data_IF_594361188431
#
_entry.id   IF_594361188431
#
_cell.length_a   1.000
_cell.length_b   1.000
_cell.length_c   1.000
_cell.angle_alpha   90.00
_cell.angle_beta   90.00
_cell.angle_gamma   90.00
#
_symmetry.space_group_name_H-M   'P 1'
#
loop_
_entity.id
_entity.type
_entity.pdbx_description
1 polymer ?
#
# COMPACT_ATOMS: atom_id res chain seq x y z
N UNK A 1 -4.84 -12.00 20.94
CA UNK A 1 -4.66 -11.24 19.77
C UNK A 1 -6.15 -10.39 19.34
N UNK A 2 -5.33 -9.26 19.04
CA UNK A 2 -6.58 -8.36 18.90
C UNK A 2 -6.89 -7.95 17.66
N UNK A 3 -5.73 -8.55 16.30
CA UNK A 3 -6.42 -8.29 14.77
C UNK A 3 -4.87 -9.03 14.56
N UNK A 4 -5.15 -9.81 13.26
CA UNK A 4 -3.65 -10.47 12.36
C UNK A 4 -4.42 -9.30 11.18
N UNK A 5 -3.35 -9.20 10.48
CA UNK A 5 -3.41 -8.71 9.18
C UNK A 5 -2.72 -9.65 8.15
N UNK A 6 -3.56 -9.83 7.68
CA UNK A 6 -3.14 -10.79 6.19
C UNK A 6 -2.91 -10.52 4.98
N UNK A 7 -1.68 -10.68 4.30
CA UNK A 7 -1.22 -10.21 3.04
C UNK A 7 -1.39 -11.68 1.91
N UNK A 8 -2.51 -11.54 1.40
CA UNK A 8 -2.91 -12.81 0.68
C UNK A 8 -1.62 -13.15 -0.93
N UNK A 9 -1.35 -14.25 -0.74
CA UNK A 9 -0.37 -14.62 -2.08
C UNK A 9 -1.90 -14.61 -3.31
N UNK A 10 -0.79 -13.86 -4.33
CA UNK A 10 -2.02 -13.90 -5.81
C UNK A 10 -1.05 -13.76 -6.81
N UNK A 11 0.24 -14.04 -6.46
CA UNK A 11 1.40 -14.31 -7.44
C UNK A 11 1.30 -15.19 -8.30
N UNK A 12 0.94 -16.27 -8.32
CA UNK A 12 0.16 -17.45 -9.18
C UNK A 12 -0.43 -17.37 -10.57
N UNK A 13 -1.69 -16.37 -9.61
CA UNK A 13 -2.90 -16.31 -10.58
C UNK A 13 -2.37 -15.05 -11.49
N UNK A 14 -1.79 -13.71 -10.87
CA UNK A 14 -1.21 -12.11 -11.25
C UNK A 14 -0.13 -12.77 -12.64
N UNK A 15 0.95 -13.44 -11.93
CA UNK A 15 2.26 -13.73 -12.93
C UNK A 15 2.02 -14.99 -13.30
N UNK A 16 1.94 -16.21 -13.20
CA UNK A 16 2.02 -17.55 -13.36
C UNK A 16 3.22 -18.07 -13.27
N UNK A 17 3.70 -18.67 -14.12
CA UNK A 17 5.07 -19.51 -13.52
C UNK A 17 6.48 -18.28 -13.65
N UNK A 18 6.01 -16.86 -14.34
CA UNK A 18 6.88 -15.99 -14.10
C UNK A 18 6.70 -15.45 -12.66
N UNK A 19 6.15 -15.56 -11.68
CA UNK A 19 6.02 -15.51 -10.72
C UNK A 19 7.17 -15.73 -9.53
N UNK A 20 7.53 -16.81 -10.13
CA UNK A 20 8.66 -18.23 -8.95
C UNK A 20 9.97 -17.05 -9.52
N UNK A 21 10.60 -16.82 -10.96
CA UNK A 21 11.90 -15.91 -11.11
C UNK A 21 11.55 -14.21 -11.41
N UNK A 22 10.73 -14.18 -11.93
CA UNK A 22 10.45 -12.61 -12.41
C UNK A 22 9.74 -11.47 -11.08
N UNK A 23 8.99 -11.93 -10.64
CA UNK A 23 8.23 -10.87 -9.81
C UNK A 23 9.23 -10.17 -8.97
N UNK A 24 8.81 -9.41 -8.58
CA UNK A 24 9.27 -8.82 -7.27
C UNK A 24 8.18 -9.74 -5.68
N UNK A 25 8.71 -9.87 -4.32
CA UNK A 25 8.13 -9.87 -3.53
C UNK A 25 8.49 -8.27 -3.00
N UNK A 26 7.48 -7.82 -2.49
CA UNK A 26 7.65 -6.69 -1.36
C UNK A 26 7.27 -6.46 -0.25
N UNK A 27 7.75 -5.95 1.15
CA UNK A 27 7.11 -6.29 2.08
C UNK A 27 5.54 -5.56 1.84
N UNK A 28 4.80 -6.34 3.01
CA UNK A 28 3.34 -5.80 2.77
C UNK A 28 2.98 -4.14 3.33
N UNK A 29 3.63 -3.15 3.08
CA UNK A 29 3.95 -1.65 3.34
C UNK A 29 2.45 -1.06 4.06
N UNK A 30 1.30 -1.41 3.43
CA UNK A 30 0.19 -1.18 4.55
C UNK A 30 -0.14 -1.85 5.64
N UNK A 31 -0.30 -3.14 5.56
CA UNK A 31 -0.39 -3.89 6.66
C UNK A 31 0.78 -3.63 7.79
N UNK A 32 2.20 -2.92 6.99
CA UNK A 32 3.04 -2.36 8.39
C UNK A 32 2.37 -1.35 9.29
N UNK A 33 1.96 -0.05 8.25
CA UNK A 33 1.73 0.98 8.55
C UNK A 33 0.45 0.89 9.65
N UNK A 34 -0.73 0.33 9.52
CA UNK A 34 -1.91 -0.24 10.25
C UNK A 34 -1.42 -1.21 11.16
N UNK A 35 -0.56 -1.78 11.42
CA UNK A 35 -0.36 -3.06 12.43
C UNK A 35 0.52 -1.65 13.54
N UNK A 36 1.36 -0.75 13.21
CA UNK A 36 1.89 -0.04 14.12
C UNK A 36 0.95 0.95 15.02
N UNK A 37 0.38 1.64 14.35
CA UNK A 37 -0.89 2.59 14.35
C UNK A 37 -1.60 1.90 15.29
N UNK A 38 -1.99 0.50 14.86
CA UNK A 38 -2.94 -0.51 15.84
C UNK A 38 -2.54 -0.80 17.22
N UNK A 39 -1.06 -1.04 17.11
CA UNK A 39 0.26 -1.32 18.08
C UNK A 39 0.09 -0.08 19.13
N UNK A 40 0.34 1.64 18.40
CA UNK A 40 0.70 2.32 19.17
C UNK A 40 -0.82 3.22 19.86
N UNK A 41 -1.79 2.45 19.75
CA UNK A 41 -2.90 2.57 20.10
C UNK A 41 -3.03 1.44 21.50
N UNK A 42 -2.13 0.28 21.62
CA UNK A 42 -2.40 -0.51 22.51
C UNK A 42 -2.92 -2.07 22.36
N UNK A 43 -3.46 -1.86 21.32
CA UNK A 43 -3.71 -3.34 20.57
C UNK A 43 -2.61 -4.45 20.06
N UNK A 44 -3.10 -5.33 20.16
CA UNK A 44 -2.26 -6.69 20.05
C UNK A 44 -2.21 -6.53 18.48
N UNK A 45 -1.20 -7.59 17.70
CA UNK A 45 -1.16 -7.38 16.11
C UNK A 45 -0.42 -8.10 15.67
N UNK A 46 -0.75 -9.06 14.85
CA UNK A 46 0.16 -9.74 14.02
C UNK A 46 0.15 -9.72 12.29
N UNK A 47 1.05 -9.78 11.90
CA UNK A 47 0.82 -9.90 10.17
C UNK A 47 1.84 -11.73 9.62
N UNK A 48 0.41 -12.12 8.75
CA UNK A 48 0.55 -13.03 8.00
C UNK A 48 0.67 -12.84 6.56
N UNK A 49 2.14 -13.11 6.40
CA UNK A 49 2.76 -12.66 4.84
C UNK A 49 2.57 -13.50 4.06
N UNK A 50 1.24 -14.08 3.53
CA UNK A 50 1.55 -15.63 2.84
C UNK A 50 1.95 -15.57 1.37
N UNK A 51 2.47 -14.32 0.36
CA UNK A 51 2.94 -14.29 -0.56
C UNK A 51 4.74 -14.29 -0.61
N UNK A 52 5.16 -13.77 1.06
CA UNK A 52 6.11 -14.10 1.06
C UNK A 52 6.65 -15.10 1.75
N UNK A 53 6.12 -15.51 2.33
CA UNK A 53 6.40 -17.15 2.96
C UNK A 53 6.30 -17.96 2.25
N UNK A 54 5.55 -17.94 1.08
CA UNK A 54 4.36 -18.92 -0.38
C UNK A 54 4.08 -20.07 0.53
N UNK A 55 3.26 -19.89 1.53
CA UNK A 55 1.95 -20.35 1.82
C UNK A 55 1.29 -21.24 0.98
N UNK A 56 0.59 -21.70 1.65
CA UNK A 56 -0.36 -22.74 0.73
C UNK A 56 -1.42 -22.60 1.28
N UNK A 57 -3.00 -22.72 0.73
CA UNK A 57 -4.44 -21.96 1.61
C UNK A 57 -3.87 -23.16 3.09
N UNK A 58 -3.82 -24.18 2.81
CA UNK A 58 -3.94 -24.97 4.15
C UNK A 58 -3.38 -24.80 5.39
N UNK A 59 -1.61 -24.17 5.00
CA UNK A 59 -0.84 -23.92 6.08
C UNK A 59 -1.17 -21.97 6.51
N UNK A 60 -2.03 -21.49 5.87
CA UNK A 60 -2.31 -19.92 5.68
C UNK A 60 -3.33 -20.34 6.94
N UNK A 61 -4.90 -21.09 6.22
CA UNK A 61 -5.98 -21.37 7.42
C UNK A 61 -5.07 -21.95 8.75
N UNK A 62 -4.48 -22.81 8.80
CA UNK A 62 -3.94 -23.30 9.77
C UNK A 62 -3.34 -22.52 11.02
N UNK A 63 -2.43 -21.69 10.53
CA UNK A 63 -1.52 -20.55 10.88
C UNK A 63 -2.90 -19.75 11.38
N UNK A 64 -3.66 -19.25 10.79
CA UNK A 64 -4.51 -18.27 11.38
C UNK A 64 -5.55 -18.85 12.67
N UNK A 65 -5.55 -20.20 12.55
CA UNK A 65 -6.65 -20.61 13.67
C UNK A 65 -5.99 -21.16 14.86
N UNK A 66 -4.73 -21.06 14.82
CA UNK A 66 -3.34 -21.16 15.77
C UNK A 66 -3.38 -19.78 16.34
N UNK A 67 -3.39 -18.34 15.48
CA UNK A 67 -2.99 -17.34 16.06
C UNK A 67 -4.46 -17.28 17.00
N UNK A 68 -5.47 -17.22 16.61
CA UNK A 68 -6.86 -17.24 16.92
C UNK A 68 -7.44 -15.44 17.41
N UNK A 69 -7.21 -14.95 16.09
CA UNK A 69 -7.35 -13.73 16.44
C UNK A 69 -8.92 -13.30 16.85
N UNK A 70 -8.99 -11.94 17.54
CA UNK A 70 -10.73 -11.23 17.73
C UNK A 70 -10.90 -11.19 16.14
N UNK A 71 -10.09 -10.35 15.43
CA UNK A 71 -10.58 -9.78 13.95
C UNK A 71 -9.28 -10.02 13.16
N UNK A 72 -10.09 -10.47 11.95
CA UNK A 72 -8.67 -11.14 10.26
C UNK A 72 -8.84 -9.95 9.68
N UNK A 73 -7.73 -9.21 9.61
CA UNK A 73 -7.94 -8.16 8.06
C UNK A 73 -7.11 -8.32 6.85
N UNK A 74 -7.81 -8.54 5.86
CA UNK A 74 -7.26 -8.98 4.83
C UNK A 74 -6.61 -7.76 4.19
N UNK A 75 -5.38 -7.53 3.89
CA UNK A 75 -4.81 -6.06 3.59
C UNK A 75 -4.45 -6.03 2.01
N UNK A 76 -5.54 -5.50 0.82
CA UNK A 76 -5.37 -5.92 -0.37
C UNK A 76 -5.02 -5.03 -0.92
N UNK A 77 -3.80 -4.40 -1.22
CA UNK A 77 -3.12 -3.36 -2.12
C UNK A 77 -1.97 -4.25 -3.19
N UNK A 78 -2.12 -3.40 -3.89
CA UNK A 78 -0.56 -3.56 -5.08
C UNK A 78 -0.16 -2.84 -5.05
N UNK A 79 1.16 -3.19 -5.93
CA UNK A 79 2.75 -2.32 -5.87
C UNK A 79 2.36 -1.42 -6.21
N UNK A 80 0.93 -0.66 -6.99
CA UNK A 80 0.37 0.75 -7.26
C UNK A 80 -1.32 0.80 -6.67
N UNK A 81 -1.95 1.63 -6.72
CA UNK A 81 -3.15 1.91 -6.44
C UNK A 81 -4.15 1.25 -7.39
N UNK A 82 -3.87 1.15 -8.72
CA UNK A 82 -4.58 0.50 -9.70
C UNK A 82 -4.23 -0.91 -9.57
N UNK A 83 -3.33 -1.64 -9.18
CA UNK A 83 -3.13 -3.20 -8.82
C UNK A 83 -3.61 -4.30 -7.58
N UNK A 84 -4.40 -3.42 -7.16
CA UNK A 84 -4.93 -4.15 -5.86
C UNK A 84 -5.82 -4.91 -6.34
N UNK A 85 -6.81 -4.97 -7.55
CA UNK A 85 -7.52 -5.74 -7.78
C UNK A 85 -7.28 -6.99 -8.11
N UNK A 86 -5.89 -7.54 -8.77
CA UNK A 86 -5.37 -8.70 -9.33
C UNK A 86 -5.02 -9.75 -7.86
N UNK A 87 -4.75 -9.11 -6.74
CA UNK A 87 -4.59 -9.55 -5.46
C UNK A 87 -5.76 -10.13 -4.96
N UNK A 88 -7.09 -9.69 -5.32
CA UNK A 88 -8.20 -9.93 -4.80
C UNK A 88 -8.58 -11.59 -4.72
N UNK A 89 -8.21 -11.64 -6.05
CA UNK A 89 -8.35 -13.58 -6.07
C UNK A 89 -7.89 -14.52 -4.84
N UNK A 90 -6.43 -14.46 -4.66
CA UNK A 90 -5.97 -15.23 -3.51
C UNK A 90 -6.73 -14.96 -2.16
N UNK A 91 -7.01 -13.42 -2.08
CA UNK A 91 -7.52 -13.43 -0.80
C UNK A 91 -9.07 -13.60 -0.45
N UNK A 92 -9.81 -13.92 -1.93
CA UNK A 92 -11.02 -14.31 -1.45
C UNK A 92 -10.58 -16.23 -1.14
N UNK A 93 -9.61 -16.63 -2.08
CA UNK A 93 -9.79 -18.29 -1.76
C UNK A 93 -9.54 -17.92 -0.57
N UNK A 94 -8.68 -17.63 0.35
CA UNK A 94 -8.27 -17.51 1.73
C UNK A 94 -9.53 -17.37 2.53
N UNK A 95 -10.03 -16.20 2.50
CA UNK A 95 -11.03 -16.06 3.52
C UNK A 95 -12.20 -16.62 3.15
N UNK A 96 -12.62 -17.94 2.14
CA UNK A 96 -13.60 -18.86 2.14
C UNK A 96 -13.10 -19.89 2.67
N UNK A 97 -11.73 -20.51 2.54
CA UNK A 97 -11.35 -21.56 3.30
C UNK A 97 -10.78 -20.98 4.96
N UNK A 98 -10.92 -20.15 5.15
CA UNK A 98 -10.85 -19.48 6.49
C UNK A 98 -12.76 -19.94 7.18
N UNK A 99 -13.38 -19.46 6.57
CA UNK A 99 -15.06 -19.79 6.95
C UNK A 99 -15.17 -21.17 6.75
N UNK A 100 -15.30 -22.21 5.66
CA UNK A 100 -15.07 -23.17 5.77
C UNK A 100 -13.83 -24.03 7.02
N UNK A 101 -13.27 -23.40 7.53
CA UNK A 101 -12.28 -23.65 8.70
C UNK A 101 -13.23 -23.75 10.42
N UNK A 102 -14.32 -23.16 9.93
CA UNK A 102 -14.74 -22.65 11.40
C UNK A 102 -14.61 -21.49 11.99
N UNK A 103 -13.99 -21.13 11.69
CA UNK A 103 -13.28 -19.63 12.09
C UNK A 103 -14.44 -18.30 12.35
N UNK A 104 -14.50 -18.40 14.22
CA UNK A 104 -15.38 -17.66 14.98
C UNK A 104 -14.79 -16.04 14.47
N UNK A 105 -13.73 -15.88 14.31
CA UNK A 105 -13.39 -14.04 14.12
C UNK A 105 -13.54 -13.56 13.25
N UNK A 106 -14.40 -12.34 12.69
CA UNK A 106 -15.00 -11.85 11.59
C UNK A 106 -13.88 -12.08 10.76
N UNK A 107 -14.01 -11.70 9.42
CA UNK A 107 -12.99 -11.13 8.45
C UNK A 107 -14.04 -10.19 7.87
N UNK A 108 -12.33 -9.31 8.25
CA UNK A 108 -12.71 -7.76 7.48
C UNK A 108 -11.66 -7.45 6.03
N UNK A 109 -12.10 -6.80 4.92
CA UNK A 109 -11.41 -6.29 3.76
C UNK A 109 -10.96 -4.65 3.78
N UNK A 110 -9.70 -4.50 3.63
CA UNK A 110 -9.33 -3.22 3.51
C UNK A 110 -8.16 -3.12 2.05
N UNK A 111 -8.49 -1.99 1.13
CA UNK A 111 -7.69 -1.86 0.20
C UNK A 111 -8.26 -0.95 -0.85
N UNK A 112 -7.49 -1.18 -2.03
CA UNK A 112 -8.10 0.22 -3.09
C UNK A 112 -9.19 -0.55 -4.06
N UNK A 113 -8.92 -1.63 -3.95
CA UNK A 113 -10.07 -2.22 -4.81
C UNK A 113 -11.66 -2.66 -3.78
N UNK A 114 -10.95 -2.68 -2.54
CA UNK A 114 -12.01 -2.58 -1.48
C UNK A 114 -13.06 -0.98 -1.54
N UNK A 115 -12.50 -0.26 -1.85
CA UNK A 115 -12.40 1.13 -1.61
C UNK A 115 -13.48 1.50 -2.48
N UNK A 116 -12.79 0.97 -3.84
CA UNK A 116 -13.76 1.57 -4.92
C UNK A 116 -15.23 0.48 -4.73
N UNK A 117 -15.02 -0.57 -4.33
CA UNK A 117 -16.15 -1.35 -4.84
C UNK A 117 -16.44 -2.15 -3.59
N UNK A 118 -16.83 -1.44 -2.29
CA UNK A 118 -17.21 -2.04 -1.36
C UNK A 118 -18.42 -2.96 -0.94
N UNK A 119 -19.66 -2.47 -1.60
CA UNK A 119 -20.84 -3.13 -1.43
C UNK A 119 -20.54 -4.43 -2.24
N UNK A 120 -19.59 -4.07 -3.38
CA UNK A 120 -19.81 -5.83 -4.41
C UNK A 120 -18.68 -6.45 -3.39
N UNK A 121 -17.60 -6.35 -2.52
CA UNK A 121 -16.96 -7.19 -1.71
C UNK A 121 -17.34 -7.40 -0.72
N UNK A 122 -18.68 -6.95 0.10
CA UNK A 122 -19.27 -7.28 1.03
C UNK A 122 -20.67 -8.32 0.34
N UNK A 123 -20.53 -8.48 -1.02
CA UNK A 123 -21.74 -9.43 -1.52
C UNK A 123 -21.28 -10.92 -1.46
N UNK A 124 -19.77 -11.00 -1.29
CA UNK A 124 -18.95 -12.01 -0.98
C UNK A 124 -19.20 -12.79 0.52
N UNK A 125 -19.63 -14.16 0.40
CA UNK A 125 -20.41 -14.86 1.52
C UNK A 125 -19.10 -15.00 2.72
N UNK A 126 -18.15 -14.99 2.06
CA UNK A 126 -16.70 -14.86 3.00
C UNK A 126 -16.15 -13.66 3.75
N UNK A 127 -16.97 -12.47 3.38
CA UNK A 127 -16.13 -10.97 3.69
C UNK A 127 -17.52 -10.98 5.08
N UNK A 128 -17.39 -10.39 6.39
CA UNK A 128 -18.60 -9.36 6.88
C UNK A 128 -18.02 -8.08 7.07
N UNK A 129 -17.32 -7.80 6.92
CA UNK A 129 -16.56 -6.52 6.81
C UNK A 129 -15.80 -5.83 6.23
N UNK A 130 -15.76 -4.57 5.76
CA UNK A 130 -15.16 -3.98 5.02
C UNK A 130 -14.53 -2.54 5.71
N UNK A 131 -13.40 -2.10 5.00
CA UNK A 131 -12.74 -0.90 5.49
C UNK A 131 -12.81 0.29 4.37
N UNK A 132 -13.46 1.65 4.80
CA UNK A 132 -13.31 2.07 3.23
C UNK A 132 -12.13 3.10 3.82
N UNK A 133 -11.54 3.93 2.25
CA UNK A 133 -10.16 4.64 2.33
C UNK A 133 -8.70 3.77 3.02
N UNK A 134 -8.14 4.43 3.91
CA UNK A 134 -6.98 3.88 4.73
C UNK A 134 -7.29 3.10 5.45
N UNK A 135 -8.61 3.17 6.29
CA UNK A 135 -8.56 2.42 7.05
C UNK A 135 -8.03 2.34 8.57
N UNK A 136 -7.70 3.65 8.78
CA UNK A 136 -6.63 4.09 10.18
C UNK A 136 -7.80 4.06 11.29
N UNK A 137 -8.62 5.19 10.82
CA UNK A 137 -9.51 5.42 12.39
C UNK A 137 -10.26 4.25 12.10
N UNK A 138 -11.11 4.17 11.24
CA UNK A 138 -12.32 2.99 10.99
C UNK A 138 -11.75 1.79 11.77
N UNK A 139 -10.38 1.38 11.56
CA UNK A 139 -10.09 0.08 12.49
C UNK A 139 -9.62 0.42 13.74
N UNK A 140 -9.12 0.94 14.33
CA UNK A 140 -9.20 1.61 15.74
C UNK A 140 -10.25 1.90 16.46
N UNK A 141 -11.54 2.59 15.90
CA UNK A 141 -12.75 2.39 16.59
C UNK A 141 -13.68 1.08 16.19
N UNK A 142 -13.21 0.60 15.35
CA UNK A 142 -13.67 -1.00 15.26
C UNK A 142 -13.14 -2.06 16.37
N UNK A 143 -12.22 -2.14 16.55
CA UNK A 143 -11.41 -2.79 17.39
C UNK A 143 -11.66 -2.33 18.97
N UNK A 144 -11.85 -1.00 19.03
CA UNK A 144 -12.35 -0.87 20.49
C UNK A 144 -14.10 -0.84 20.68
N UNK A 145 -14.71 -1.20 19.50
CA UNK A 145 -15.60 -2.05 19.88
C UNK A 145 -15.97 -3.50 20.19
N UNK A 146 -17.29 -4.06 20.88
CA UNK A 146 -17.08 -5.55 20.72
C UNK A 146 -17.25 -6.39 19.01
N UNK A 147 -16.96 -5.58 17.96
CA UNK A 147 -16.94 -6.55 17.43
C UNK A 147 -18.67 -6.52 16.12
N UNK A 148 -19.69 -6.65 17.19
CA UNK A 148 -20.86 -7.31 16.86
C UNK A 148 -21.77 -6.14 17.05
N UNK A 149 -21.27 -5.49 18.06
CA UNK A 149 -22.81 -3.93 18.43
C UNK A 149 -22.15 -2.83 18.25
N UNK A 150 -22.98 -2.43 18.07
CA UNK A 150 -23.41 -0.67 17.34
C UNK A 150 -22.61 -0.51 16.07
N UNK A 151 -22.12 -1.25 14.87
CA UNK A 151 -21.67 -1.16 14.29
C UNK A 151 -22.04 0.05 13.26
N UNK A 152 -23.22 0.48 13.47
CA UNK A 152 -24.00 1.34 12.77
C UNK A 152 -23.42 2.97 12.68
N UNK A 153 -22.92 3.01 14.21
CA UNK A 153 -21.88 4.33 14.99
C UNK A 153 -20.32 4.46 14.35
N UNK A 154 -20.10 3.38 13.92
CA UNK A 154 -18.56 3.37 13.25
C UNK A 154 -18.38 3.86 11.84
N UNK A 155 -17.95 5.00 11.58
CA UNK A 155 -17.50 5.21 10.22
C UNK A 155 -16.45 5.05 9.45
N UNK A 156 -16.73 5.35 7.98
CA UNK A 156 -15.69 4.76 7.46
C UNK A 156 -15.72 2.36 7.45
N UNK A 157 -16.93 1.93 7.74
CA UNK A 157 -17.30 0.92 7.68
C UNK A 157 -18.17 0.63 7.16
N UNK A 158 -18.20 -0.81 6.13
CA UNK A 158 -19.05 -1.89 5.44
C UNK A 158 -19.56 -2.73 6.80
N UNK A 159 -20.92 -3.53 6.14
CA UNK A 159 -20.78 -4.68 7.17
C UNK A 159 -22.19 -5.33 6.89
N UNK A 160 -22.81 -6.56 6.93
CA UNK A 160 -23.86 -7.37 7.10
C UNK A 160 -25.04 -7.10 8.25
N UNK A 161 -26.26 -6.71 7.61
CA UNK A 161 -27.22 -6.39 8.84
C UNK A 161 -28.06 -7.52 8.03
N UNK A 162 -28.88 -7.75 8.95
CA UNK A 162 -30.16 -8.90 8.68
C UNK A 162 -31.50 -8.01 8.80
N UNK A 163 -32.29 -8.09 7.41
CA UNK A 163 -33.38 -7.36 6.86
C UNK A 163 -34.53 -8.16 6.90
N UNK A 164 -35.38 -7.70 7.61
CA UNK A 164 -36.74 -9.06 8.06
C UNK A 164 -37.22 -9.13 6.87
N UNK A 165 -37.04 -8.57 5.46
CA UNK A 165 -37.73 -8.91 4.52
C UNK A 165 -36.68 -9.07 3.16
N UNK A 166 -35.26 -8.57 3.55
CA UNK A 166 -34.87 -9.04 2.12
C UNK A 166 -33.40 -10.11 2.92
N UNK A 167 -33.59 -10.10 4.08
CA UNK A 167 -32.49 -10.99 4.66
C UNK A 167 -31.34 -10.58 4.98
N UNK A 168 -29.95 -10.58 4.31
CA UNK A 168 -28.41 -10.37 4.79
C UNK A 168 -28.25 -9.36 3.37
N UNK A 169 -28.10 -8.24 4.00
CA UNK A 169 -28.13 -6.97 3.64
C UNK A 169 -26.68 -5.88 3.68
N UNK A 170 -25.90 -5.58 2.53
CA UNK A 170 -24.81 -5.05 3.23
C UNK A 170 -24.78 -3.49 2.83
N UNK A 171 -24.68 -2.77 4.29
CA UNK A 171 -24.74 -1.58 4.99
C UNK A 171 -23.21 -0.71 4.71
N UNK A 172 -23.43 0.53 4.15
CA UNK A 172 -22.41 1.00 4.15
C UNK A 172 -22.25 2.36 4.91
N UNK A 173 -21.71 2.43 6.15
CA UNK A 173 -21.53 3.90 6.85
C UNK A 173 -20.83 5.07 6.30
N UNK A 174 -21.28 6.16 6.31
CA UNK A 174 -20.17 7.59 6.18
C UNK A 174 -19.15 7.16 6.25
N UNK A 175 -18.15 7.78 4.80
CA UNK A 175 -16.38 7.28 5.31
C UNK A 175 -15.73 8.15 6.08
N UNK A 176 -14.71 7.33 6.83
CA UNK A 176 -14.12 8.50 8.33
C UNK A 176 -13.13 8.89 7.46
N UNK A 177 -13.32 9.91 8.10
CA UNK A 177 -11.43 11.24 7.99
C UNK A 177 -10.44 10.35 7.12
N UNK A 178 -9.86 10.62 6.12
CA UNK A 178 -8.14 10.11 6.56
C UNK A 178 -7.22 10.27 7.22
N UNK A 179 -6.27 10.34 7.63
CA UNK A 179 -5.37 10.66 8.76
C UNK A 179 -4.92 12.26 8.18
N UNK A 180 -5.10 13.19 9.21
CA UNK A 180 -4.97 14.45 8.58
C UNK A 180 -3.41 14.92 8.43
N UNK A 181 -2.77 15.86 7.89
CA UNK A 181 -1.69 16.05 7.89
C UNK A 181 -0.57 16.63 8.92
N UNK A 182 -1.28 17.13 9.66
CA UNK A 182 -0.47 17.60 11.16
C UNK A 182 -0.51 16.23 12.20
N UNK A 183 -1.35 15.08 11.94
CA UNK A 183 -1.54 13.76 12.46
C UNK A 183 -0.49 12.41 12.05
N UNK A 184 0.42 12.93 10.81
CA UNK A 184 0.68 11.89 9.95
C UNK A 184 1.72 10.84 10.46
N UNK A 185 2.60 11.77 11.50
CA UNK A 185 3.65 11.39 12.12
C UNK A 185 3.45 10.63 13.71
N UNK A 186 2.01 10.96 14.62
CA UNK A 186 1.34 10.35 15.35
C UNK A 186 0.40 9.34 14.95
N UNK A 187 -0.10 9.27 13.73
CA UNK A 187 -1.49 8.45 13.89
C UNK A 187 -1.26 7.02 12.62
N UNK A 188 0.04 7.69 12.14
CA UNK A 188 0.74 6.51 11.71
C UNK A 188 2.63 6.81 11.92
N UNK A 189 2.68 6.25 12.97
CA UNK A 189 4.16 6.18 14.16
C UNK A 189 5.48 5.47 13.02
N UNK A 190 5.34 4.44 12.38
CA UNK A 190 6.24 3.73 11.55
C UNK A 190 5.59 2.84 10.95
N UNK A 191 6.52 1.89 10.49
CA UNK A 191 6.60 0.52 10.01
C UNK A 191 6.75 -0.13 10.85
N UNK A 192 5.88 -1.66 11.27
CA UNK A 192 5.92 -2.45 12.25
C UNK A 192 7.21 -3.94 11.46
N UNK A 193 8.30 -3.58 11.14
CA UNK A 193 9.19 -4.18 10.57
C UNK A 193 9.64 -5.27 11.02
N UNK A 194 9.54 -5.51 12.63
CA UNK A 194 9.53 -6.61 13.38
C UNK A 194 8.47 -7.27 13.74
N UNK A 195 7.77 -7.47 12.63
CA UNK A 195 6.54 -8.59 12.72
C UNK A 195 6.74 -9.08 11.57
N UNK A 196 7.64 -8.77 10.91
CA UNK A 196 7.93 -9.35 9.59
C UNK A 196 9.47 -10.63 10.25
N UNK A 197 9.52 -11.41 9.28
CA UNK A 197 10.72 -12.60 9.19
C UNK A 197 12.10 -11.90 9.00
N UNK A 198 12.15 -10.56 8.98
CA UNK A 198 13.00 -10.55 8.77
C UNK A 198 14.48 -10.48 9.73
N UNK A 199 14.38 -11.34 10.57
CA UNK A 199 15.18 -11.51 11.55
C UNK A 199 15.80 -13.46 11.87
N UNK A 200 15.11 -14.14 11.16
CA UNK A 200 14.70 -15.45 10.78
C UNK A 200 15.11 -15.98 9.10
N UNK A 201 14.83 -15.25 8.80
CA UNK A 201 15.02 -15.14 7.03
C UNK A 201 15.15 -14.00 6.32
N UNK A 202 15.45 -12.69 6.58
CA UNK A 202 15.58 -11.80 6.58
C UNK A 202 15.26 -11.10 5.19
N UNK A 203 16.77 -11.80 4.54
CA UNK A 203 16.91 -11.67 3.28
C UNK A 203 16.77 -12.72 1.92
N UNK A 204 15.55 -13.47 2.34
CA UNK A 204 15.50 -14.52 1.22
C UNK A 204 13.75 -14.45 0.77
N UNK A 205 13.05 -13.59 1.76
CA UNK A 205 11.82 -13.63 1.22
C UNK A 205 11.47 -12.62 -0.05
N UNK A 206 11.96 -10.91 0.57
CA UNK A 206 11.36 -9.75 0.32
C UNK A 206 12.60 -9.57 -1.06
N UNK A 207 12.27 -9.76 -2.27
CA UNK A 207 13.01 -9.45 -3.61
C UNK A 207 13.07 -8.35 -4.68
N UNK A 208 13.39 -7.95 -4.87
CA UNK A 208 13.11 -6.76 -5.66
C UNK A 208 13.39 -6.81 -7.31
N UNK A 209 12.57 -6.29 -8.01
CA UNK A 209 12.70 -6.70 -9.44
C UNK A 209 13.60 -6.86 -10.06
N UNK A 210 13.63 -7.49 -11.05
CA UNK A 210 15.30 -7.72 -12.01
C UNK A 210 16.06 -6.91 -12.36
N UNK A 211 15.15 -6.07 -13.24
CA UNK A 211 16.18 -4.88 -13.44
C UNK A 211 16.45 -3.72 -12.10
N UNK A 212 15.60 -3.33 -11.31
CA UNK A 212 16.54 -2.82 -10.00
C UNK A 212 17.29 -3.36 -9.38
N UNK A 213 18.11 -4.72 -9.65
CA UNK A 213 18.96 -5.42 -8.88
C UNK A 213 20.14 -5.29 -9.95
N UNK A 214 19.27 -4.79 -11.30
CA UNK A 214 21.12 -4.28 -11.92
C UNK A 214 20.96 -5.88 -13.04
N UNK A 215 19.68 -6.80 -12.73
CA UNK A 215 20.08 -7.79 -13.87
C UNK A 215 20.70 -8.71 -13.10
N UNK A 216 20.77 -8.85 -12.07
CA UNK A 216 21.93 -9.75 -11.09
C UNK A 216 21.07 -10.09 -9.93
N UNK A 217 20.87 -11.72 -9.69
CA UNK A 217 19.87 -12.43 -8.79
C UNK A 217 20.51 -12.28 -7.68
N UNK A 218 21.41 -12.08 -7.22
CA UNK A 218 22.43 -11.83 -6.20
C UNK A 218 22.17 -11.09 -5.26
N UNK A 219 21.64 -9.80 -6.28
CA UNK A 219 21.18 -8.36 -5.93
C UNK A 219 19.70 -7.68 -5.44
N UNK A 220 18.94 -8.88 -5.57
CA UNK A 220 17.44 -8.43 -5.40
C UNK A 220 17.23 -8.59 -3.66
N UNK A 221 17.53 -9.14 -3.22
CA UNK A 221 17.55 -9.36 -1.29
C UNK A 221 19.12 -8.34 -0.91
N UNK A 222 18.85 -7.66 -0.09
CA UNK A 222 17.40 -7.72 0.78
C UNK A 222 16.72 -6.13 0.18
N UNK A 223 15.33 -6.75 0.33
CA UNK A 223 14.53 -5.53 -0.14
C UNK A 223 13.19 -4.99 0.86
N UNK A 224 13.16 -3.41 0.42
CA UNK A 224 11.98 -3.05 1.11
C UNK A 224 11.19 -1.69 0.01
N UNK A 225 9.94 -1.60 0.60
CA UNK A 225 9.34 -0.81 -0.24
C UNK A 225 8.74 0.36 1.25
N UNK A 226 8.76 1.44 0.99
CA UNK A 226 8.05 2.38 1.80
C UNK A 226 7.30 3.71 1.15
N UNK A 227 6.66 4.45 1.97
CA UNK A 227 5.47 5.18 1.69
C UNK A 227 6.69 6.77 2.38
N UNK A 228 7.07 7.86 1.73
CA UNK A 228 7.39 8.92 2.62
C UNK A 228 6.44 10.20 2.47
N UNK A 229 4.95 9.79 1.49
CA UNK A 229 3.64 10.47 1.55
C UNK A 229 2.96 10.17 1.00
N UNK A 230 1.65 10.45 0.59
CA UNK A 230 0.47 9.68 0.64
C UNK A 230 -0.64 10.56 -0.05
N UNK A 231 -0.98 10.10 -1.47
CA UNK A 231 -1.81 11.10 -2.42
C UNK A 231 -1.37 11.58 -3.47
N UNK A 232 -1.75 12.06 -4.19
CA UNK A 232 -1.59 12.62 -5.34
C UNK A 232 -2.64 13.96 -5.94
N UNK A 233 -1.80 15.09 -6.25
CA UNK A 233 -2.24 16.53 -6.36
C UNK A 233 -3.17 16.41 -7.79
N UNK A 234 -2.64 15.15 -8.61
CA UNK A 234 -3.33 15.07 -9.83
C UNK A 234 -4.62 14.26 -10.03
N UNK A 235 -5.24 14.87 -10.86
CA UNK A 235 -6.73 14.15 -11.15
C UNK A 235 -6.86 13.28 -12.60
N UNK A 236 -5.97 12.64 -12.71
CA UNK A 236 -6.08 11.68 -14.02
C UNK A 236 -7.12 10.74 -14.03
N UNK A 237 -7.73 10.95 -14.95
CA UNK A 237 -8.78 9.71 -14.95
C UNK A 237 -9.10 8.60 -14.73
N UNK A 238 -8.27 8.11 -15.00
CA UNK A 238 -8.02 6.31 -15.00
C UNK A 238 -7.41 6.25 -14.19
N UNK A 239 -6.85 6.47 -13.16
CA UNK A 239 -6.25 6.42 -11.43
C UNK A 239 -6.95 6.39 -10.68
N UNK A 240 -6.77 5.63 -9.76
CA UNK A 240 -7.67 4.96 -8.85
C UNK A 240 -7.29 5.77 -6.78
N UNK A 241 -5.99 6.23 -6.89
CA UNK A 241 -5.43 7.14 -6.17
C UNK A 241 -6.50 8.33 -5.59
N UNK A 242 -7.92 8.63 -6.35
CA UNK A 242 -8.33 9.78 -5.75
C UNK A 242 -9.81 8.19 -5.25
N UNK A 243 -10.04 7.67 -5.23
CA UNK A 243 -10.91 6.93 -5.08
C UNK A 243 -10.58 6.34 -3.66
N UNK A 244 -9.27 6.11 -3.31
CA UNK A 244 -8.96 5.47 -2.30
C UNK A 244 -9.34 6.61 -1.33
N UNK A 245 -9.92 7.41 -1.42
CA UNK A 245 -9.77 8.86 -0.68
C UNK A 245 -11.33 9.25 -0.24
N UNK A 246 -12.69 8.17 -0.78
CA UNK A 246 -13.88 8.56 -0.53
C UNK A 246 -14.20 9.71 0.03
N UNK A 247 -15.02 10.37 -0.06
CA UNK A 247 -15.63 11.49 1.02
C UNK A 247 -17.69 11.22 0.56
N UNK A 248 -18.37 10.02 0.16
CA UNK A 248 -19.06 9.17 -0.16
C UNK A 248 -19.64 8.19 0.22
N UNK A 249 -20.77 7.54 0.80
CA UNK A 249 -21.04 6.26 0.59
C UNK A 249 -21.81 5.61 -0.53
N UNK A 250 -21.98 5.97 -1.53
CA UNK A 250 -22.51 5.78 -3.19
C UNK A 250 -21.75 4.62 -3.37
N UNK A 251 -22.62 3.81 -4.34
CA UNK A 251 -22.53 2.72 -5.23
C UNK A 251 -21.60 2.66 -6.18
N UNK A 252 -21.47 4.47 -6.59
CA UNK A 252 -20.59 4.92 -7.89
C UNK A 252 -19.51 5.10 -7.33
N UNK A 253 -18.49 4.74 -8.61
CA UNK A 253 -17.20 5.06 -8.40
C UNK A 253 -16.98 6.51 -8.47
N UNK A 254 -16.96 7.52 -7.51
CA UNK A 254 -16.58 9.16 -7.91
C UNK A 254 -15.28 9.01 -7.36
N UNK A 255 -14.61 9.84 -8.47
CA UNK A 255 -13.06 10.18 -7.37
C UNK A 255 -13.17 11.26 -6.52
N UNK A 256 -12.81 11.28 -5.62
CA UNK A 256 -12.66 12.11 -4.59
C UNK A 256 -12.44 13.58 -4.81
N UNK A 257 -13.26 14.41 -4.66
CA UNK A 257 -12.72 16.41 -5.12
C UNK A 257 -11.42 16.81 -3.88
N UNK A 258 -11.31 15.90 -3.33
CA UNK A 258 -10.33 16.26 -2.16
C UNK A 258 -8.77 15.51 -2.76
N UNK A 259 -8.31 16.43 -3.35
CA UNK A 259 -6.63 16.10 -3.62
C UNK A 259 -5.76 16.76 -2.81
N UNK A 260 -4.52 15.95 -2.63
CA UNK A 260 -3.72 16.75 -1.76
C UNK A 260 -2.74 15.43 -1.75
N UNK A 261 -2.12 15.80 -1.18
CA UNK A 261 -0.69 14.74 -0.73
C UNK A 261 -0.52 15.56 1.06
N UNK A 262 -0.28 14.54 1.33
CA UNK A 262 0.20 14.26 2.95
C UNK A 262 1.18 13.49 3.05
N UNK A 263 2.51 13.91 4.26
CA UNK A 263 3.66 14.18 4.14
C UNK A 263 4.42 13.62 5.47
N UNK A 264 4.68 12.66 5.80
CA UNK A 264 5.32 12.30 7.23
C UNK A 264 6.80 13.81 7.46
N UNK A 265 7.12 13.58 8.22
CA UNK A 265 8.06 14.70 8.65
C UNK A 265 9.37 13.68 8.04
N UNK A 266 10.34 14.64 7.94
CA UNK A 266 11.82 14.29 6.70
C UNK A 266 12.46 13.71 8.23
N UNK A 267 12.44 13.82 9.13
CA UNK A 267 12.61 12.65 10.46
C UNK A 267 11.97 11.65 10.92
N UNK A 268 10.60 11.54 10.50
CA UNK A 268 10.26 10.19 10.46
C UNK A 268 10.93 9.20 9.25
N UNK A 269 10.72 10.14 8.39
CA UNK A 269 10.81 9.79 6.69
C UNK A 269 12.87 8.74 6.99
N UNK A 270 13.69 9.63 8.06
CA UNK A 270 15.48 9.40 7.82
C UNK A 270 14.92 8.37 9.43
N UNK A 271 14.48 8.08 10.01
CA UNK A 271 14.44 7.23 10.75
C UNK A 271 13.64 5.95 10.32
N UNK A 272 12.56 5.60 9.64
CA UNK A 272 12.32 4.43 9.17
C UNK A 272 13.30 4.33 7.87
N UNK A 273 14.25 4.60 7.67
CA UNK A 273 15.47 4.40 6.30
C UNK A 273 16.30 3.87 7.86
N UNK A 274 16.72 4.45 8.45
CA UNK A 274 17.69 4.25 9.84
C UNK A 274 17.51 2.70 9.98
N UNK A 275 16.15 2.45 10.49
CA UNK A 275 15.96 0.96 10.59
C UNK A 275 16.18 -0.04 9.73
N UNK A 276 15.56 0.20 8.64
CA UNK A 276 15.74 -0.72 7.34
C UNK A 276 17.40 -1.00 6.92
N UNK A 277 18.25 0.38 7.18
CA UNK A 277 19.56 0.42 7.20
C UNK A 277 19.83 -0.92 7.78
N UNK A 278 19.35 -0.68 9.40
CA UNK A 278 20.03 -1.85 10.56
C UNK A 278 19.74 -3.06 9.68
N UNK A 279 18.68 -2.98 9.34
CA UNK A 279 17.92 -4.28 8.79
C UNK A 279 19.03 -5.61 7.56
N UNK A 280 20.03 -4.78 6.90
CA UNK A 280 20.70 -4.63 6.34
C UNK A 280 19.81 -4.33 4.62
N UNK A 281 18.97 -3.71 4.69
CA UNK A 281 18.06 -3.82 3.93
C UNK A 281 19.08 -2.24 2.36
N UNK A 282 19.38 -2.80 1.17
CA UNK A 282 20.18 -2.59 0.55
C UNK A 282 19.51 -1.95 -0.96
N UNK A 283 18.63 -2.61 -1.12
CA UNK A 283 17.47 -2.14 -2.12
C UNK A 283 16.02 -1.62 -1.91
N UNK A 284 15.48 -0.34 -2.45
CA UNK A 284 15.11 0.33 -1.88
C UNK A 284 13.53 0.67 -2.85
N UNK A 285 12.55 0.61 -2.55
CA UNK A 285 11.20 1.46 -3.04
C UNK A 285 10.87 2.48 -2.55
N UNK A 286 10.76 3.84 -3.00
CA UNK A 286 9.60 5.03 -2.57
C UNK A 286 8.54 5.14 -3.27
N UNK A 287 7.36 3.87 -2.52
CA UNK A 287 6.49 4.01 -3.49
C UNK A 287 5.22 5.18 -3.85
N UNK A 288 5.76 6.59 -2.87
CA UNK A 288 5.21 7.57 -2.82
C UNK A 288 4.64 8.09 -4.83
N UNK A 289 3.50 8.37 -5.08
CA UNK A 289 2.61 8.39 -6.29
C UNK A 289 3.16 9.76 -7.07
N UNK A 290 4.16 10.23 -6.41
CA UNK A 290 4.99 11.34 -6.76
C UNK A 290 5.71 12.07 -5.29
N UNK A 291 6.93 11.58 -5.28
CA UNK A 291 8.02 11.88 -4.42
C UNK A 291 8.77 12.91 -5.25
N UNK A 292 8.81 13.56 -6.08
CA UNK A 292 9.85 14.54 -6.48
C UNK A 292 8.95 15.59 -7.18
N UNK A 293 7.62 15.72 -7.03
CA UNK A 293 7.07 16.46 -6.97
C UNK A 293 6.83 17.87 -6.27
N UNK A 294 7.40 17.89 -4.49
CA UNK A 294 7.54 18.71 -3.94
C UNK A 294 9.06 19.04 -3.36
N UNK A 295 9.51 20.24 -3.88
CA UNK A 295 11.25 20.52 -3.72
C UNK A 295 11.19 20.15 -2.79
N UNK A 296 10.45 21.36 -1.72
CA UNK A 296 10.87 21.48 -0.30
C UNK A 296 10.54 20.78 0.52
N UNK A 297 9.99 19.24 0.02
CA UNK A 297 9.90 18.00 0.81
C UNK A 297 10.69 16.74 0.69
N UNK A 298 11.03 16.39 -0.93
CA UNK A 298 12.00 15.94 -1.18
C UNK A 298 13.66 16.06 -1.20
N UNK A 299 14.03 17.32 -0.97
CA UNK A 299 15.31 18.23 -1.08
C UNK A 299 15.76 17.26 0.07
N UNK A 300 15.48 18.30 1.46
CA UNK A 300 15.62 17.75 2.64
C UNK A 300 15.85 16.11 2.91
N UNK A 301 15.18 15.54 2.95
CA UNK A 301 15.25 14.05 2.52
C UNK A 301 16.79 13.51 1.69
N UNK A 302 16.58 14.02 0.57
CA UNK A 302 17.52 13.05 -0.17
C UNK A 302 18.95 13.85 0.64
N UNK A 303 19.02 15.32 0.52
CA UNK A 303 20.30 15.72 1.36
C UNK A 303 20.51 14.98 2.91
N UNK A 304 19.37 14.43 4.20
CA UNK A 304 19.78 13.88 5.16
C UNK A 304 20.16 12.47 4.49
N UNK A 305 19.67 12.03 3.59
CA UNK A 305 20.51 10.66 3.15
C UNK A 305 21.46 10.12 2.81
N UNK A 306 22.36 11.47 2.03
CA UNK A 306 23.14 11.74 2.00
C UNK A 306 24.34 12.04 3.22
N UNK A 307 23.85 12.80 3.74
CA UNK A 307 24.42 13.08 5.30
C UNK A 307 24.38 11.48 6.19
N UNK A 308 23.66 10.91 6.35
CA UNK A 308 23.79 10.02 7.03
C UNK A 308 24.15 8.74 6.37
N UNK A 309 24.92 8.83 5.27
CA UNK A 309 25.90 7.62 4.73
C UNK A 309 25.10 6.43 4.01
N UNK A 310 23.65 6.74 3.69
CA UNK A 310 22.75 5.27 2.93
C UNK A 310 23.01 4.53 1.95
N UNK A 311 23.66 4.05 2.53
CA UNK A 311 23.87 2.93 0.84
C UNK A 311 22.64 2.10 0.45
N UNK A 312 21.58 2.98 -0.01
CA UNK A 312 19.75 2.36 -0.88
C UNK A 312 20.51 2.28 -2.70
N UNK A 313 19.98 1.24 -3.10
CA UNK A 313 19.75 1.35 -4.53
C UNK A 313 18.33 2.01 -4.56
N UNK A 314 17.95 3.05 -4.80
CA UNK A 314 16.32 3.67 -4.85
C UNK A 314 15.92 3.50 -6.17
N UNK A 315 14.60 3.63 -5.77
CA UNK A 315 13.71 3.56 -7.17
C UNK A 315 12.69 4.60 -6.76
N UNK A 316 12.00 5.14 -8.06
CA UNK A 316 10.98 5.91 -6.79
C UNK A 316 10.30 6.85 -8.59
N UNK A 317 8.67 6.75 -8.30
CA UNK A 317 8.19 7.55 -9.71
C UNK A 317 7.84 8.91 -9.78
N UNK A 318 7.76 8.93 -10.81
CA UNK A 318 7.89 10.78 -11.29
C UNK A 318 7.03 10.87 -12.94
N UNK A 319 6.20 11.54 -12.42
CA UNK A 319 5.75 12.31 -14.28
C UNK A 319 6.72 12.95 -15.13
N UNK A 320 6.47 12.14 -16.17
CA UNK A 320 7.73 12.78 -17.53
C UNK A 320 8.31 14.12 -16.84
N UNK A 321 6.43 14.87 -16.77
CA UNK A 321 6.75 16.37 -16.96
C UNK A 321 6.91 17.27 -15.88
N UNK A 322 7.27 16.20 -14.46
CA UNK A 322 7.54 16.78 -13.41
C UNK A 322 9.15 16.87 -13.02
N UNK A 323 9.40 15.76 -13.55
CA UNK A 323 11.17 15.44 -13.17
C UNK A 323 11.91 17.41 -13.84
N UNK A 324 12.91 17.29 -12.67
CA UNK A 324 13.95 19.14 -12.84
C UNK A 324 15.02 18.38 -13.32
N UNK A 325 15.61 18.90 -14.17
CA UNK A 325 17.26 18.47 -14.64
C UNK A 325 18.06 19.15 -13.65
N UNK A 326 17.53 20.50 -12.71
CA UNK A 326 18.60 20.54 -11.69
C UNK A 326 18.98 20.05 -10.42
N UNK A 327 18.01 19.09 -10.55
CA UNK A 327 17.89 17.93 -9.03
C UNK A 327 18.63 16.56 -9.56
N UNK A 328 18.94 15.89 -10.69
CA UNK A 328 19.39 14.86 -10.92
C UNK A 328 20.45 14.52 -10.35
N UNK A 329 21.32 15.33 -10.24
CA UNK A 329 22.60 15.12 -9.56
C UNK A 329 22.09 14.66 -7.98
N UNK A 330 21.46 15.28 -7.26
CA UNK A 330 20.96 15.17 -5.80
C UNK A 330 20.61 13.88 -6.11
N UNK A 331 19.65 13.40 -6.44
CA UNK A 331 18.85 12.43 -6.72
C UNK A 331 19.90 10.71 -7.13
N UNK A 332 20.86 11.24 -7.50
CA UNK A 332 21.98 10.04 -7.89
C UNK A 332 22.86 10.12 -6.74
N UNK A 333 23.22 10.92 -6.25
CA UNK A 333 24.07 11.16 -4.77
C UNK A 333 23.71 10.20 -3.69
N UNK A 334 21.89 10.77 -3.83
CA UNK A 334 20.85 10.18 -2.65
C UNK A 334 21.07 8.72 -2.62
N UNK A 335 21.27 8.13 -4.02
CA UNK A 335 21.47 6.71 -4.30
C UNK A 335 19.51 6.46 -5.43
N UNK A 336 19.07 7.42 -5.48
CA UNK A 336 17.92 7.34 -6.63
C UNK A 336 18.38 6.90 -8.18
N UNK A 337 19.05 5.56 -8.34
CA UNK A 337 19.30 4.81 -9.49
C UNK A 337 18.37 5.11 -10.58
N UNK A 338 16.74 4.67 -10.22
CA UNK A 338 16.01 4.42 -11.48
C UNK A 338 14.86 5.55 -11.22
N UNK A 339 14.75 6.20 -12.23
CA UNK A 339 12.89 6.70 -12.26
C UNK A 339 12.22 5.72 -13.00
N UNK A 340 11.09 5.42 -11.94
CA UNK A 340 9.40 5.36 -13.06
C UNK A 340 9.21 5.87 -13.09
N UNK A 341 8.73 6.21 -14.96
CA UNK A 341 8.18 7.64 -15.38
C UNK A 341 6.79 7.30 -15.87
N UNK A 342 5.92 8.25 -15.62
CA UNK A 342 4.65 8.01 -16.43
C UNK A 342 4.48 9.12 -17.30
N UNK A 343 4.64 8.58 -18.52
CA UNK A 343 4.19 9.01 -19.58
C UNK A 343 2.77 9.31 -20.38
N UNK A 344 2.30 8.27 -19.47
CA UNK A 344 0.73 7.83 -19.99
C UNK A 344 0.06 7.65 -21.69
N UNK A 345 0.88 9.04 -22.61
CA UNK A 345 0.34 8.38 -23.97
C UNK A 345 1.71 9.08 -24.46
N UNK A 346 1.82 8.53 -25.98
CA UNK A 346 3.18 8.59 -27.06
C UNK A 346 1.79 9.92 -27.46
N UNK A 347 0.98 10.56 -27.65
CA UNK A 347 0.29 11.55 -28.07
C UNK A 347 -0.26 12.28 -26.91
N UNK A 348 0.26 13.81 -27.72
CA UNK A 348 0.04 14.97 -26.50
C UNK A 348 -1.43 14.96 -26.14
N UNK A 349 -2.00 15.37 -27.21
CA UNK A 349 -3.66 15.40 -26.52
C UNK A 349 -4.54 14.15 -26.17
N UNK A 350 -3.75 13.44 -26.55
CA UNK A 350 -4.38 12.06 -25.13
C UNK A 350 -3.76 12.03 -23.92
N UNK A 351 -2.36 12.90 -23.87
CA UNK A 351 -1.68 12.76 -22.69
C UNK A 351 -2.37 14.35 -21.62
N UNK A 352 -3.00 14.68 -22.46
CA UNK A 352 -3.67 16.57 -22.30
C UNK A 352 -5.55 15.67 -21.42
N UNK A 353 -5.72 15.12 -22.42
CA UNK A 353 -7.12 14.27 -21.98
C UNK A 353 -7.75 13.40 -21.05
N UNK A 354 -6.48 12.56 -20.40
CA UNK A 354 -6.58 11.37 -19.29
C UNK A 354 -5.92 12.52 -18.41
N UNK A 355 -4.91 13.53 -18.54
CA UNK A 355 -4.64 14.10 -16.95
C UNK A 355 -5.63 15.27 -16.88
N UNK A 356 -7.03 15.77 -17.30
CA UNK A 356 -7.59 16.89 -16.85
C UNK A 356 -6.75 17.95 -17.72
N UNK A 357 -5.97 17.93 -18.59
CA UNK A 357 -5.08 18.94 -18.92
C UNK A 357 -3.67 19.87 -17.97
N UNK A 358 -3.84 18.68 -16.59
CA UNK A 358 -2.78 18.88 -15.80
C UNK A 358 -1.32 18.68 -16.20
N UNK A 359 -1.05 18.01 -17.52
CA UNK A 359 0.27 17.29 -17.92
C UNK A 359 1.18 18.68 -18.89
N UNK A 360 1.77 19.22 -18.63
CA UNK A 360 2.82 20.34 -19.37
C UNK A 360 3.38 19.60 -20.44
N UNK A 361 3.58 20.44 -21.19
CA UNK A 361 4.03 20.35 -22.83
C UNK A 361 5.88 19.95 -22.22
N UNK A 362 5.97 18.89 -22.76
CA UNK A 362 7.61 18.67 -22.31
C UNK A 362 8.18 18.03 -23.60
N UNK A 363 9.19 17.57 -23.79
CA UNK A 363 10.36 16.58 -24.76
C UNK A 363 10.68 15.48 -24.13
N UNK A 364 9.83 14.70 -24.29
CA UNK A 364 9.88 13.52 -23.46
C UNK A 364 11.31 12.60 -24.32
N UNK A 365 12.06 12.40 -24.91
CA UNK A 365 13.33 11.87 -25.28
C UNK A 365 13.76 12.93 -24.55
N UNK A 366 13.79 14.47 -24.74
CA UNK A 366 15.19 14.98 -24.21
C UNK A 366 14.96 14.80 -22.74
N UNK A 367 13.85 14.95 -21.66
CA UNK A 367 14.08 14.63 -20.53
C UNK A 367 14.16 12.91 -20.52
N UNK A 368 14.05 12.00 -20.79
CA UNK A 368 14.62 10.62 -20.68
C UNK A 368 16.06 10.51 -20.94
N UNK A 369 16.61 11.28 -21.99
CA UNK A 369 17.98 11.02 -21.79
C UNK A 369 18.86 12.23 -20.99
N UNK A 370 18.38 13.31 -20.36
CA UNK A 370 18.89 14.10 -19.13
C UNK A 370 18.82 13.21 -18.07
N UNK A 371 18.11 12.31 -17.74
CA UNK A 371 17.81 11.27 -16.78
C UNK A 371 18.98 10.21 -17.20
N UNK A 372 19.31 9.45 -18.33
CA UNK A 372 20.62 8.75 -18.68
C UNK A 372 21.62 9.49 -18.94
N UNK A 373 21.81 10.81 -18.95
CA UNK A 373 23.09 11.57 -18.71
C UNK A 373 23.63 11.86 -17.55
N UNK A 374 22.61 11.78 -16.42
CA UNK A 374 23.52 11.64 -14.67
C UNK A 374 23.70 10.81 -14.54
N UNK A 375 23.41 9.56 -15.11
CA UNK A 375 24.12 8.04 -14.85
C UNK A 375 23.66 7.71 -13.62
#
# INVERSE_FOLDING_TARGET
>A
MDVLFINPDSSAQAYQDLSKVFSAIEPPTWSLLLAESCRSKGFSVEILDCDAERLSLKESTDRVKKISPRLVVFVVYGQNPNSGTTSMIGAFELAESLKKSDLEAPICFVGSHTSALPLKVLSEECVDLVLLNEGVYALHNLLKSDLDNNLSSIKGIGYKSQDLINGIVPILNPPEVVVPQERMDEDLPGYAWDLLPFNERPLDLYRAHFWHAGFDHNQRTPFAAIYTSLGCNFGCNFCMINIINREDNSDYINASHSRGMRFWSVDWVISEMRKLSEIGVKTLRISDEMFFLNRKYYRPILERIIEEGFNFNMWAYSRVDTVRKDALDLFKKAGVNWLALGIEAGNQKVRQEVSKGSFKEVNIREVCKSIQDAD
#
